data_IF_516012086746
#
_entry.id   IF_516012086746
#
_cell.length_a   1.000
_cell.length_b   1.000
_cell.length_c   1.000
_cell.angle_alpha   90.00
_cell.angle_beta   90.00
_cell.angle_gamma   90.00
#
_symmetry.space_group_name_H-M   'P 1'
#
loop_
_entity.id
_entity.type
_entity.pdbx_description
1 polymer ?
#
# COMPACT_ATOMS: atom_id res chain seq x y z
N UNK A 1 2.77 -3.40 2.68
CA UNK A 1 2.76 -2.93 3.79
C UNK A 1 3.82 -3.59 4.41
N UNK A 2 4.70 -2.04 5.56
CA UNK A 2 5.64 -2.79 6.72
C UNK A 2 5.34 -2.57 7.81
N UNK A 3 4.61 -2.89 8.48
CA UNK A 3 4.16 -3.11 9.92
C UNK A 3 5.28 -2.60 10.86
N UNK A 4 5.96 -3.66 10.72
CA UNK A 4 7.51 -3.69 11.72
C UNK A 4 7.99 -2.08 11.42
N UNK A 5 7.86 -1.37 10.59
CA UNK A 5 8.49 -0.21 10.79
C UNK A 5 7.82 1.01 10.97
N UNK A 6 6.40 0.88 10.07
CA UNK A 6 5.12 1.61 10.66
C UNK A 6 4.68 1.54 11.45
N UNK A 7 4.33 0.77 12.08
CA UNK A 7 3.53 0.46 13.64
C UNK A 7 4.86 1.25 15.08
N UNK A 8 4.09 1.80 15.98
CA UNK A 8 5.23 2.68 16.91
C UNK A 8 5.06 0.85 18.05
N UNK A 9 6.25 1.12 17.98
CA UNK A 9 7.20 0.17 18.80
C UNK A 9 6.47 -0.48 20.54
N UNK A 10 5.85 0.66 21.01
CA UNK A 10 4.84 0.29 22.51
C UNK A 10 3.56 -0.10 22.33
N UNK A 11 3.44 -0.78 20.38
CA UNK A 11 2.04 -2.04 20.56
C UNK A 11 2.97 -3.27 20.41
N UNK A 12 4.01 -2.98 20.75
CA UNK A 12 4.67 -4.74 20.54
C UNK A 12 4.11 -5.47 19.49
N UNK A 13 4.41 -5.07 17.90
CA UNK A 13 3.88 -5.91 16.85
C UNK A 13 5.24 -6.70 16.73
N UNK A 14 6.21 -6.24 16.50
CA UNK A 14 7.77 -7.65 16.55
C UNK A 14 7.37 -8.76 17.09
N UNK A 15 7.12 -8.46 18.66
CA UNK A 15 7.24 -9.56 19.55
C UNK A 15 6.34 -10.60 19.30
N UNK A 16 4.72 -9.76 18.82
CA UNK A 16 3.42 -10.20 18.65
C UNK A 16 3.88 -10.98 17.43
N UNK A 17 4.29 -10.89 16.18
CA UNK A 17 5.14 -11.35 15.34
C UNK A 17 5.83 -12.84 15.77
N UNK A 18 6.68 -12.31 16.37
CA UNK A 18 7.61 -13.55 16.70
C UNK A 18 6.97 -14.72 17.58
N UNK A 19 5.82 -14.61 18.31
CA UNK A 19 5.35 -15.65 18.51
C UNK A 19 4.40 -16.34 17.64
N UNK A 20 4.14 -15.95 16.50
CA UNK A 20 3.31 -16.80 15.40
C UNK A 20 3.90 -18.00 14.80
N UNK A 21 3.13 -18.82 14.94
CA UNK A 21 4.11 -20.18 14.44
C UNK A 21 4.09 -19.91 13.05
N UNK A 22 4.12 -19.66 12.27
CA UNK A 22 4.45 -19.12 10.17
C UNK A 22 4.13 -17.75 10.16
N UNK A 23 5.00 -17.09 9.60
CA UNK A 23 4.82 -15.80 9.35
C UNK A 23 5.18 -15.89 7.01
N UNK A 24 4.03 -15.64 6.41
CA UNK A 24 4.94 -15.46 5.48
C UNK A 24 4.27 -13.74 4.76
N UNK A 25 5.55 -13.64 4.02
CA UNK A 25 5.66 -12.24 3.44
C UNK A 25 5.61 -12.25 1.77
N UNK A 26 4.38 -11.25 1.02
CA UNK A 26 4.59 -11.38 -0.06
C UNK A 26 4.91 -9.57 -0.84
N UNK A 27 6.51 -9.83 0.23
CA UNK A 27 7.07 -7.94 -0.21
C UNK A 27 7.65 -8.18 -1.22
N UNK A 28 7.20 -6.88 -1.82
CA UNK A 28 8.10 -6.58 -3.78
C UNK A 28 9.79 -6.55 -3.04
N UNK A 29 9.78 -5.84 -1.99
CA UNK A 29 11.37 -5.60 -0.69
C UNK A 29 11.31 -6.34 0.20
N UNK A 30 12.72 -6.70 0.33
CA UNK A 30 12.81 -7.46 2.12
C UNK A 30 13.29 -6.44 2.73
N UNK A 31 11.63 -5.60 3.31
CA UNK A 31 11.52 -4.96 4.30
C UNK A 31 11.85 -5.71 5.88
N UNK A 32 11.84 -5.06 6.96
CA UNK A 32 11.96 -5.28 8.38
C UNK A 32 10.57 -6.82 8.18
N UNK A 33 9.80 -6.40 8.22
CA UNK A 33 8.59 -7.46 7.89
C UNK A 33 8.91 -8.74 6.98
N UNK A 34 9.44 -8.35 6.03
CA UNK A 34 9.88 -9.55 4.86
C UNK A 34 10.98 -10.16 5.59
N UNK A 35 12.12 -9.43 6.21
CA UNK A 35 13.14 -10.55 6.93
C UNK A 35 12.85 -10.98 8.08
N UNK A 36 11.44 -10.73 8.98
CA UNK A 36 11.03 -11.28 10.12
C UNK A 36 10.07 -12.49 9.65
N UNK A 37 9.53 -12.92 8.74
CA UNK A 37 8.94 -13.68 8.28
C UNK A 37 9.62 -15.10 7.77
N UNK A 38 9.11 -16.52 7.85
CA UNK A 38 9.61 -17.62 7.67
C UNK A 38 9.82 -17.67 6.22
N UNK A 39 8.64 -16.85 5.62
CA UNK A 39 9.19 -17.30 3.70
C UNK A 39 8.22 -16.16 3.52
N UNK A 40 9.45 -15.62 2.37
CA UNK A 40 9.33 -14.50 1.62
C UNK A 40 8.79 -14.99 0.15
N UNK A 41 7.79 -14.90 -0.17
CA UNK A 41 7.61 -15.13 -2.03
C UNK A 41 7.88 -13.61 -2.60
N UNK A 42 8.69 -13.38 -3.42
CA UNK A 42 8.49 -12.17 -4.22
C UNK A 42 7.66 -11.73 -4.83
N UNK A 43 6.65 -10.81 -4.45
CA UNK A 43 5.85 -10.19 -5.33
C UNK A 43 5.98 -9.15 -6.54
N UNK A 44 5.06 -9.39 -7.66
CA UNK A 44 5.53 -8.33 -8.80
C UNK A 44 5.34 -6.98 -8.22
N UNK A 45 5.99 -6.33 -8.80
CA UNK A 45 6.03 -4.63 -8.79
C UNK A 45 4.62 -4.18 -9.10
N UNK A 46 3.50 -3.14 -8.61
CA UNK A 46 2.49 -2.57 -8.95
C UNK A 46 2.12 -2.53 -10.52
N UNK A 47 3.53 -2.09 -11.74
CA UNK A 47 3.38 -2.00 -12.94
C UNK A 47 3.11 -3.77 -13.49
N UNK A 48 3.87 -4.45 -12.93
CA UNK A 48 4.28 -5.58 -13.68
C UNK A 48 2.77 -6.77 -13.22
N UNK A 49 1.61 -6.05 -12.59
CA UNK A 49 0.68 -6.81 -12.21
C UNK A 49 -0.41 -6.96 -12.97
N UNK A 50 -1.26 -7.77 -12.36
CA UNK A 50 -2.95 -7.34 -12.71
C UNK A 50 -3.29 -6.96 -11.61
N UNK A 51 -4.39 -6.11 -11.91
CA UNK A 51 -5.19 -5.54 -11.05
C UNK A 51 -6.58 -5.60 -11.64
N UNK A 52 -7.54 -5.80 -10.09
CA UNK A 52 -8.63 -6.31 -10.42
C UNK A 52 -9.25 -5.57 -9.50
N UNK A 53 -10.14 -4.48 -9.47
CA UNK A 53 -10.52 -4.02 -8.34
C UNK A 53 -12.22 -3.70 -8.35
N UNK A 54 -13.40 -4.08 -7.28
CA UNK A 54 -14.74 -4.84 -7.43
C UNK A 54 -14.92 -3.18 -6.40
N UNK A 55 -15.81 -2.32 -6.80
CA UNK A 55 -16.16 -1.24 -6.00
C UNK A 55 -17.94 -1.98 -5.49
N UNK A 56 -17.94 -1.62 -4.40
CA UNK A 56 -19.34 -2.01 -3.95
C UNK A 56 -20.15 -0.31 -3.61
N UNK A 57 -21.08 0.39 -4.24
CA UNK A 57 -21.90 1.26 -3.83
C UNK A 57 -22.73 1.36 -3.82
N UNK A 58 -23.65 1.22 -2.30
CA UNK A 58 -24.78 1.04 -2.06
C UNK A 58 -25.11 -0.20 -2.73
N UNK A 59 -26.09 -0.89 -3.28
CA UNK A 59 -26.94 -2.22 -3.84
C UNK A 59 -26.24 -2.36 -5.07
N UNK A 60 -25.57 -1.15 -5.61
CA UNK A 60 -25.16 -1.86 -6.93
C UNK A 60 -23.60 -1.58 -7.21
N UNK A 61 -23.00 -2.90 -7.74
CA UNK A 61 -21.56 -3.37 -7.56
C UNK A 61 -20.69 -2.82 -9.08
N UNK A 62 -20.19 -1.86 -8.84
CA UNK A 62 -19.17 -1.11 -10.23
C UNK A 62 -17.62 -2.58 -9.96
N UNK A 63 -17.47 -3.03 -11.20
CA UNK A 63 -16.34 -3.13 -11.29
C UNK A 63 -15.17 -2.33 -11.83
N UNK A 64 -14.18 -1.78 -11.22
CA UNK A 64 -13.37 -0.59 -11.76
C UNK A 64 -12.32 -1.41 -11.94
N UNK A 65 -11.49 -1.28 -12.94
CA UNK A 65 -10.09 -1.58 -13.65
C UNK A 65 -10.10 -3.09 -13.46
N UNK A 66 -8.85 -3.17 -15.34
CA UNK A 66 -8.70 -4.64 -15.39
C UNK A 66 -7.53 -4.01 -16.04
N UNK A 67 -6.49 -3.39 -15.06
CA UNK A 67 -4.82 -3.27 -15.10
C UNK A 67 -4.43 -4.58 -16.08
N UNK A 68 -4.02 -4.56 -16.90
CA UNK A 68 -3.20 -5.29 -17.39
C UNK A 68 -1.51 -5.29 -17.32
N UNK A 69 -0.71 -5.74 -16.90
CA UNK A 69 0.79 -5.37 -16.50
C UNK A 69 1.23 -3.97 -17.60
N UNK A 70 1.86 -3.25 -17.25
CA UNK A 70 2.08 -1.94 -17.98
C UNK A 70 3.54 -2.06 -18.47
N UNK A 71 4.23 -2.86 -17.70
CA UNK A 71 5.52 -3.53 -18.16
C UNK A 71 6.22 -5.12 -17.71
N UNK A 72 6.81 -5.37 -18.87
CA UNK A 72 7.18 -6.61 -18.32
C UNK A 72 8.21 -6.79 -17.43
N UNK A 73 8.31 -7.96 -16.39
CA UNK A 73 9.68 -7.99 -15.55
C UNK A 73 10.26 -8.13 -15.93
N UNK A 74 11.82 -8.14 -15.20
CA UNK A 74 13.56 -8.32 -15.82
C UNK A 74 13.41 -9.84 -16.05
N UNK A 75 14.05 -10.31 -16.87
CA UNK A 75 14.03 -11.51 -17.91
C UNK A 75 15.56 -11.63 -17.49
N UNK A 76 15.83 -12.84 -16.89
CA UNK A 76 17.84 -13.68 -16.94
C UNK A 76 17.43 -13.98 -18.73
N UNK A 77 18.72 -12.94 -19.56
CA UNK A 77 18.81 -13.56 -21.00
C UNK A 77 18.92 -14.62 -20.78
N UNK A 78 19.63 -15.89 -20.05
CA UNK A 78 20.33 -17.46 -20.14
C UNK A 78 19.41 -17.93 -20.27
N UNK A 79 18.38 -17.76 -18.97
CA UNK A 79 17.44 -18.55 -18.46
C UNK A 79 15.89 -18.21 -19.42
N UNK A 80 15.88 -17.50 -19.72
CA UNK A 80 14.37 -16.60 -19.87
C UNK A 80 13.27 -16.76 -18.75
N UNK A 81 13.73 -17.07 -17.55
CA UNK A 81 13.12 -16.62 -16.50
C UNK A 81 13.15 -15.31 -15.95
N UNK A 82 12.16 -15.18 -15.17
CA UNK A 82 11.65 -13.81 -14.33
C UNK A 82 12.70 -13.28 -13.53
N UNK A 83 13.69 -12.65 -13.61
CA UNK A 83 14.52 -12.45 -12.66
C UNK A 83 14.16 -12.35 -10.88
N UNK A 84 14.72 -12.69 -10.39
CA UNK A 84 13.88 -13.30 -8.52
C UNK A 84 12.62 -14.21 -8.51
N UNK A 85 12.48 -14.31 -9.72
CA UNK A 85 11.38 -15.54 -9.83
C UNK A 85 10.21 -15.05 -8.96
N UNK A 86 9.60 -13.74 -9.19
CA UNK A 86 8.60 -12.56 -8.65
C UNK A 86 7.24 -13.59 -9.51
N UNK A 87 6.12 -13.58 -8.73
CA UNK A 87 5.31 -13.77 -8.94
C UNK A 87 3.74 -13.01 -8.31
N UNK A 88 2.81 -13.03 -9.08
CA UNK A 88 1.59 -12.33 -8.52
C UNK A 88 1.34 -13.07 -7.20
N UNK A 89 0.83 -12.44 -5.98
CA UNK A 89 0.12 -12.96 -4.39
C UNK A 89 -0.81 -13.95 -4.83
N UNK A 90 -1.95 -13.39 -5.92
CA UNK A 90 -2.44 -14.44 -6.39
C UNK A 90 -2.64 -15.46 -6.99
N UNK A 91 -1.52 -16.24 -7.88
CA UNK A 91 -0.82 -16.98 -8.73
C UNK A 91 -0.20 -17.89 -7.49
N UNK A 92 0.16 -17.13 -6.31
CA UNK A 92 1.07 -18.05 -5.65
C UNK A 92 -0.62 -18.94 -4.57
N UNK A 93 -1.36 -18.10 -4.28
CA UNK A 93 -2.32 -18.32 -3.67
C UNK A 93 -3.29 -19.32 -3.92
N UNK A 94 -3.17 -19.57 -5.62
CA UNK A 94 -4.24 -20.05 -6.52
C UNK A 94 -2.93 -21.50 -7.04
N UNK A 95 -1.77 -21.13 -6.69
CA UNK A 95 -1.46 -22.64 -6.74
C UNK A 95 -1.27 -23.42 -5.48
N UNK A 96 -0.90 -22.86 -4.69
CA UNK A 96 -0.90 -23.41 -3.15
C UNK A 96 -2.13 -24.29 -2.81
N UNK A 97 -3.68 -23.64 -3.22
CA UNK A 97 -4.78 -24.41 -3.31
C UNK A 97 -4.87 -25.55 -4.05
N UNK A 98 -4.48 -25.03 -5.47
CA UNK A 98 -4.75 -26.35 -6.58
C UNK A 98 -3.29 -27.46 -5.82
N UNK A 99 -2.80 -27.04 -5.45
CA UNK A 99 -1.50 -28.20 -5.00
C UNK A 99 -2.35 -28.96 -3.47
N UNK A 100 -2.75 -28.08 -2.94
CA UNK A 100 -3.18 -28.71 -1.46
C UNK A 100 -4.40 -29.16 -1.95
N UNK A 101 -5.17 -29.60 -3.09
CA UNK A 101 -6.46 -29.99 -3.27
C UNK A 101 -7.39 -30.19 -2.68
N UNK A 102 -8.35 -31.02 -2.74
CA UNK A 102 -9.70 -31.45 -2.01
C UNK A 102 -10.59 -29.96 -1.88
N UNK A 103 -11.00 -29.67 -0.67
CA UNK A 103 -11.84 -28.41 -0.95
C UNK A 103 -10.81 -26.82 -0.91
N UNK A 104 -9.35 -27.21 -0.87
CA UNK A 104 -8.72 -25.68 -1.26
C UNK A 104 -9.09 -25.57 -3.13
N UNK A 105 -8.47 -26.57 -3.31
CA UNK A 105 -9.00 -26.39 -4.97
C UNK A 105 -10.40 -26.19 -5.97
N UNK A 106 -11.21 -26.50 -5.04
CA UNK A 106 -12.14 -26.50 -4.87
C UNK A 106 -12.81 -24.95 -5.10
N UNK A 107 -12.29 -24.20 -3.91
CA UNK A 107 -12.55 -22.97 -3.54
C UNK A 107 -12.52 -21.68 -4.27
N UNK A 108 -11.01 -22.39 -5.40
CA UNK A 108 -9.98 -21.20 -6.31
C UNK A 108 -9.89 -22.29 -7.37
N UNK A 109 -10.61 -22.67 -8.45
CA UNK A 109 -10.96 -23.47 -8.97
C UNK A 109 -10.36 -22.76 -10.49
N UNK A 110 -8.93 -21.88 -10.64
CA UNK A 110 -8.72 -21.31 -11.69
C UNK A 110 -7.51 -21.82 -11.46
N UNK A 111 -6.31 -21.72 -12.94
CA UNK A 111 -5.45 -21.36 -13.14
C UNK A 111 -3.87 -20.87 -12.61
N UNK A 112 -4.88 -19.33 -12.70
CA UNK A 112 -4.03 -18.38 -12.64
C UNK A 112 -4.86 -17.32 -12.42
N UNK A 113 -4.34 -15.84 -11.81
CA UNK A 113 -4.74 -14.54 -12.03
C UNK A 113 -5.54 -14.17 -12.98
N UNK A 114 -5.34 -14.61 -14.08
CA UNK A 114 -6.00 -14.34 -15.55
C UNK A 114 -7.50 -15.04 -15.63
N UNK A 115 -7.34 -16.02 -15.27
CA UNK A 115 -8.49 -16.89 -15.26
C UNK A 115 -9.53 -16.82 -13.90
N UNK A 116 -9.34 -16.07 -12.89
CA UNK A 116 -9.96 -15.70 -11.84
C UNK A 116 -10.23 -14.46 -12.12
N UNK A 117 -9.95 -13.65 -12.80
CA UNK A 117 -10.26 -12.35 -12.92
C UNK A 117 -11.61 -12.53 -14.06
N UNK A 118 -11.43 -13.02 -15.16
CA UNK A 118 -12.02 -13.99 -16.49
C UNK A 118 -13.48 -14.69 -15.33
N UNK A 119 -13.39 -15.53 -14.70
CA UNK A 119 -14.00 -16.17 -13.84
C UNK A 119 -15.19 -15.11 -12.97
N UNK A 120 -14.27 -14.22 -12.77
CA UNK A 120 -15.47 -13.05 -11.89
C UNK A 120 -15.86 -12.38 -13.05
N UNK A 121 -15.49 -11.69 -14.62
CA UNK A 121 -16.04 -11.11 -15.48
C UNK A 121 -17.10 -11.66 -16.00
N UNK A 122 -17.41 -12.69 -16.18
CA UNK A 122 -18.37 -14.19 -16.79
C UNK A 122 -20.01 -13.30 -16.10
N UNK A 123 -19.80 -13.56 -14.46
CA UNK A 123 -20.87 -12.87 -14.35
C UNK A 123 -21.49 -11.53 -14.40
N UNK A 124 -21.16 -10.60 -15.34
CA UNK A 124 -21.12 -9.98 -15.96
C UNK A 124 -21.55 -9.21 -17.11
N UNK A 125 -21.80 -10.61 -17.27
CA UNK A 125 -22.10 -10.65 -19.43
C UNK A 125 -22.95 -10.50 -19.73
N UNK A 126 -23.84 -10.98 -19.08
CA UNK A 126 -25.16 -11.66 -18.87
C UNK A 126 -26.39 -9.45 -18.40
N UNK A 127 -25.39 -9.22 -17.93
CA UNK A 127 -25.88 -7.72 -16.90
C UNK A 127 -26.47 -6.78 -18.23
N UNK A 128 -27.71 -6.35 -18.13
CA UNK A 128 -28.59 -5.80 -19.23
C UNK A 128 -28.43 -4.28 -19.45
N UNK A 129 -27.92 -3.77 -18.28
CA UNK A 129 -27.69 -2.41 -18.11
C UNK A 129 -25.88 -1.83 -18.39
N UNK A 130 -24.71 -2.78 -18.77
CA UNK A 130 -23.76 -2.97 -18.59
C UNK A 130 -22.79 -1.76 -19.65
N UNK A 131 -22.36 -1.13 -19.22
CA UNK A 131 -21.90 -0.28 -19.48
C UNK A 131 -21.08 -0.85 -21.33
N UNK A 132 -20.92 -1.96 -21.29
CA UNK A 132 -20.58 -2.82 -22.65
C UNK A 132 -21.28 -4.14 -22.61
N UNK A 133 -21.67 -4.71 -23.38
CA UNK A 133 -21.75 -6.49 -23.94
C UNK A 133 -20.91 -7.21 -24.63
N UNK A 134 -20.68 -8.15 -24.62
CA UNK A 134 -20.20 -9.26 -25.46
C UNK A 134 -20.01 -10.81 -25.45
N UNK A 135 -20.74 -11.53 -26.47
CA UNK A 135 -21.12 -12.62 -26.53
C UNK A 135 -20.13 -14.03 -25.78
N UNK A 136 -18.47 -13.26 -26.12
CA UNK A 136 -17.88 -14.55 -25.41
C UNK A 136 -16.69 -13.58 -24.37
N UNK A 137 -16.46 -14.46 -23.51
CA UNK A 137 -15.22 -13.63 -22.37
C UNK A 137 -14.44 -13.43 -23.03
N UNK A 138 -14.15 -13.57 -24.11
CA UNK A 138 -12.61 -13.25 -24.18
C UNK A 138 -12.44 -11.89 -24.89
N UNK A 139 -13.57 -11.45 -25.69
CA UNK A 139 -14.17 -10.24 -25.98
C UNK A 139 -14.60 -9.54 -25.02
N UNK A 140 -15.44 -10.25 -24.18
CA UNK A 140 -15.72 -9.28 -23.11
C UNK A 140 -14.22 -8.64 -21.78
N UNK A 141 -13.49 -9.71 -21.50
CA UNK A 141 -12.25 -9.21 -21.20
C UNK A 141 -11.39 -8.09 -22.20
N UNK A 142 -11.32 -8.26 -23.28
CA UNK A 142 -10.40 -7.08 -23.94
C UNK A 142 -11.18 -5.69 -23.70
N UNK A 143 -12.71 -5.87 -23.91
CA UNK A 143 -13.17 -4.48 -23.59
C UNK A 143 -13.42 -3.90 -22.48
N UNK A 144 -13.59 -4.99 -21.25
CA UNK A 144 -12.88 -4.61 -19.96
C UNK A 144 -11.60 -3.90 -19.84
N UNK A 145 -10.37 -4.19 -20.38
CA UNK A 145 -9.28 -3.61 -20.24
C UNK A 145 -9.46 -2.68 -21.55
N UNK A 146 -10.12 -2.32 -22.43
CA UNK A 146 -10.00 -1.15 -23.10
C UNK A 146 -10.77 0.16 -22.47
N UNK A 147 -11.55 -0.20 -21.99
CA UNK A 147 -12.29 0.46 -21.29
C UNK A 147 -12.10 1.02 -19.61
N UNK A 148 -11.05 0.54 -19.30
CA UNK A 148 -10.64 0.57 -17.77
C UNK A 148 -11.37 0.11 -16.74
N UNK A 149 -12.65 -0.78 -17.20
CA UNK A 149 -13.96 -1.24 -16.19
C UNK A 149 -14.70 -1.53 -17.02
N UNK A 150 -15.64 -1.93 -15.86
CA UNK A 150 -17.22 -1.97 -16.19
C UNK A 150 -18.45 -1.56 -15.42
N UNK A 151 -19.42 -0.88 -15.47
CA UNK A 151 -19.98 -0.11 -14.67
C UNK A 151 -21.46 -0.68 -15.16
N UNK A 152 -22.55 -0.56 -14.24
CA UNK A 152 -23.76 0.01 -14.81
C UNK A 152 -24.25 1.52 -15.11
N UNK A 153 -25.02 1.52 -16.55
CA UNK A 153 -25.42 2.40 -16.74
C UNK A 153 -26.64 3.31 -16.25
N UNK A 154 -27.41 2.81 -15.27
CA UNK A 154 -28.66 3.18 -14.64
C UNK A 154 -28.21 3.11 -12.82
N UNK A 155 -27.00 2.90 -12.42
CA UNK A 155 -26.36 2.84 -11.10
C UNK A 155 -26.76 4.74 -10.80
N UNK A 156 -27.57 4.66 -10.29
CA UNK A 156 -27.81 6.02 -9.63
C UNK A 156 -27.25 5.87 -8.11
N UNK A 157 -26.01 6.57 -8.12
CA UNK A 157 -24.79 7.04 -7.06
C UNK A 157 -26.19 7.86 -5.57
N UNK A 158 -26.83 6.67 -5.57
CA UNK A 158 -27.57 7.19 -3.95
C UNK A 158 -26.48 7.34 -3.33
N UNK A 159 -26.04 8.79 -2.92
CA UNK A 159 -25.08 9.31 -1.76
C UNK A 159 -25.19 8.31 -0.25
N UNK A 160 -24.51 8.05 0.02
CA UNK A 160 -24.83 7.12 1.56
C UNK A 160 -25.67 8.56 2.53
N UNK A 161 -26.65 8.42 3.17
CA UNK A 161 -27.36 9.13 3.78
C UNK A 161 -26.34 9.56 5.00
N UNK A 162 -25.25 10.26 4.96
CA UNK A 162 -24.46 11.03 5.81
C UNK A 162 -25.06 11.27 7.02
N UNK A 163 -26.24 11.59 6.95
CA UNK A 163 -27.32 12.36 8.22
C UNK A 163 -26.62 11.33 9.52
N UNK A 164 -26.65 9.99 9.76
CA UNK A 164 -26.74 9.33 10.45
C UNK A 164 -25.28 9.24 11.42
N UNK A 165 -24.13 9.60 10.69
CA UNK A 165 -23.02 9.39 11.04
C UNK A 165 -22.42 11.03 11.61
N UNK A 166 -23.20 12.12 11.15
CA UNK A 166 -22.71 13.55 11.36
C UNK A 166 -23.83 13.80 12.94
N UNK A 167 -24.53 13.46 13.19
CA UNK A 167 -25.38 13.49 14.25
C UNK A 167 -24.44 13.08 15.74
N UNK A 168 -23.04 12.70 15.71
CA UNK A 168 -22.43 12.13 16.82
C UNK A 168 -21.28 13.01 17.27
N UNK A 169 -21.09 13.54 18.12
CA UNK A 169 -20.24 14.54 18.74
C UNK A 169 -19.26 14.04 19.02
N UNK A 170 -18.01 14.33 18.18
CA UNK A 170 -16.66 13.55 18.25
C UNK A 170 -16.22 14.19 18.96
N UNK A 171 -15.83 13.62 20.31
CA UNK A 171 -15.01 14.04 21.70
C UNK A 171 -13.82 14.13 20.92
N UNK A 172 -13.20 14.89 20.57
CA UNK A 172 -11.60 15.14 20.53
C UNK A 172 -10.98 15.41 21.80
N UNK A 173 -10.32 14.41 22.38
CA UNK A 173 -9.44 14.55 23.23
C UNK A 173 -8.44 15.96 22.92
N UNK A 174 -8.28 16.71 23.96
CA UNK A 174 -7.06 17.57 23.46
C UNK A 174 -5.52 16.97 23.67
N UNK A 175 -4.32 17.09 22.93
CA UNK A 175 -3.43 16.65 22.72
C UNK A 175 -2.74 17.29 24.10
N UNK A 176 -2.22 15.95 24.71
CA UNK A 176 -1.26 15.62 25.63
C UNK A 176 -0.53 15.70 25.63
N UNK A 177 0.42 16.54 25.96
CA UNK A 177 2.16 16.25 26.05
C UNK A 177 2.76 15.88 27.12
N UNK A 178 3.41 15.18 27.36
CA UNK A 178 4.14 14.32 28.42
C UNK A 178 5.63 14.62 28.02
N UNK A 179 6.29 14.38 29.06
CA UNK A 179 7.49 14.60 29.55
C UNK A 179 8.14 16.11 30.10
N UNK A 180 9.38 16.39 30.40
CA UNK A 180 9.71 17.56 31.16
C UNK A 180 10.55 18.30 30.58
N UNK A 181 10.40 18.01 29.25
CA UNK A 181 11.35 19.30 28.09
C UNK A 181 11.23 20.79 28.14
N UNK A 182 11.73 21.30 27.26
CA UNK A 182 11.92 22.94 27.24
C UNK A 182 11.05 23.01 25.61
N UNK A 183 11.22 22.59 24.92
CA UNK A 183 10.29 22.05 23.84
C UNK A 183 9.27 20.69 23.59
N UNK A 184 8.03 21.35 22.39
CA UNK A 184 7.12 20.56 22.06
C UNK A 184 7.98 19.75 21.14
N UNK A 185 7.41 18.75 20.92
CA UNK A 185 8.02 17.73 19.84
C UNK A 185 6.73 17.24 19.25
N UNK A 186 6.75 17.61 17.62
CA UNK A 186 5.12 17.37 16.81
C UNK A 186 5.89 16.64 15.44
N UNK A 187 5.63 15.15 16.13
CA UNK A 187 6.18 14.44 14.69
C UNK A 187 4.86 14.60 13.34
N UNK A 188 5.86 14.80 12.46
CA UNK A 188 4.68 15.22 10.96
C UNK A 188 5.17 13.79 9.41
N UNK A 189 4.74 13.65 8.59
CA UNK A 189 4.65 13.11 7.76
C UNK A 189 4.87 13.82 6.43
N UNK A 190 6.45 13.18 5.83
CA UNK A 190 6.65 14.01 4.80
C UNK A 190 6.05 13.87 3.53
N UNK A 191 5.11 14.55 2.76
CA UNK A 191 4.20 14.72 1.71
C UNK A 191 4.73 13.92 0.43
N UNK A 192 6.19 13.66 0.31
CA UNK A 192 6.90 13.07 -0.34
C UNK A 192 6.90 11.67 -0.28
N UNK A 193 7.37 11.60 0.97
CA UNK A 193 8.28 9.95 1.09
C UNK A 193 7.01 8.90 1.20
N UNK A 194 5.80 9.39 2.71
CA UNK A 194 5.08 8.59 3.37
C UNK A 194 5.93 7.18 3.77
N UNK A 195 5.36 6.59 4.22
CA UNK A 195 5.71 5.42 4.85
C UNK A 195 6.14 4.30 4.09
N UNK A 196 5.25 4.19 3.01
CA UNK A 196 5.74 3.54 1.66
C UNK A 196 6.25 3.54 0.81
N UNK A 197 7.49 4.78 0.84
CA UNK A 197 8.43 5.24 0.41
C UNK A 197 9.50 4.99 0.94
N UNK A 198 9.94 4.61 2.00
CA UNK A 198 10.90 4.66 3.12
C UNK A 198 12.26 3.64 2.50
N UNK A 199 12.15 2.71 2.16
CA UNK A 199 13.02 1.78 1.36
C UNK A 199 12.80 1.96 -0.19
N UNK A 200 12.80 2.54 -0.89
CA UNK A 200 12.48 3.13 -2.33
C UNK A 200 13.55 4.51 -3.04
N UNK A 201 15.02 3.66 -3.51
CA UNK A 201 15.74 5.06 -3.37
C UNK A 201 15.35 6.15 -4.50
N UNK A 202 14.76 5.60 -5.46
CA UNK A 202 14.12 6.70 -6.48
C UNK A 202 12.77 7.75 -5.61
N UNK A 203 12.56 7.16 -4.47
CA UNK A 203 11.46 8.17 -3.85
C UNK A 203 12.16 9.14 -2.89
N UNK A 204 13.51 8.49 -2.54
CA UNK A 204 14.16 9.28 -1.19
C UNK A 204 15.05 10.35 -2.85
N UNK A 205 15.20 10.43 -3.72
CA UNK A 205 15.56 11.05 -4.67
C UNK A 205 14.52 12.44 -4.87
N UNK A 206 13.40 12.18 -4.37
CA UNK A 206 12.23 13.26 -4.84
C UNK A 206 12.48 14.68 -3.32
N UNK A 207 12.72 15.34 -4.03
CA UNK A 207 12.85 16.43 -2.93
C UNK A 207 11.45 17.07 -2.75
N UNK A 208 11.57 17.05 -1.30
CA UNK A 208 10.30 18.05 -0.90
C UNK A 208 9.95 18.92 -1.26
N UNK A 209 8.42 19.28 -1.90
CA UNK A 209 8.46 20.47 -2.15
C UNK A 209 8.24 22.05 -1.49
N UNK A 210 8.48 21.48 -0.57
CA UNK A 210 9.06 23.41 0.67
C UNK A 210 9.76 23.23 0.75
N UNK A 211 11.02 22.24 1.52
CA UNK A 211 12.16 22.56 1.70
C UNK A 211 12.62 21.80 1.17
N UNK A 212 13.01 21.23 -0.57
CA UNK A 212 13.96 20.58 -1.80
C UNK A 212 14.92 19.46 -0.14
N UNK A 213 14.56 19.22 0.62
CA UNK A 213 15.42 18.05 1.07
C UNK A 213 15.26 16.78 0.73
N UNK A 214 16.31 16.13 0.56
CA UNK A 214 16.36 14.31 -0.28
C UNK A 214 17.06 13.35 0.75
N UNK A 215 16.43 12.52 0.82
CA UNK A 215 17.38 11.37 1.26
C UNK A 215 17.29 11.54 3.13
N UNK A 216 17.19 12.55 3.54
CA UNK A 216 17.47 12.98 4.92
C UNK A 216 16.21 13.79 5.74
N UNK A 217 15.77 13.14 6.76
CA UNK A 217 14.56 13.53 8.14
C UNK A 217 15.62 15.14 8.26
N UNK A 218 14.45 16.06 8.48
CA UNK A 218 14.80 17.27 9.04
C UNK A 218 13.61 18.01 10.23
N UNK A 219 14.34 18.53 10.78
CA UNK A 219 13.74 19.39 11.97
C UNK A 219 13.45 20.76 11.29
N UNK A 220 12.01 21.09 11.61
CA UNK A 220 11.32 22.80 11.38
C UNK A 220 11.67 23.19 13.08
N UNK A 221 12.45 24.87 12.74
CA UNK A 221 13.21 25.11 14.36
C UNK A 221 12.56 26.80 13.61
N UNK A 222 11.81 27.46 14.41
CA UNK A 222 11.80 28.88 14.64
C UNK A 222 12.99 29.74 14.75
N UNK A 223 13.14 30.58 13.58
CA UNK A 223 14.55 30.96 13.33
C UNK A 223 15.15 32.46 14.53
N UNK A 224 14.06 32.36 15.34
CA UNK A 224 14.65 33.48 16.37
C UNK A 224 15.21 32.24 17.53
N UNK A 225 14.41 31.32 17.75
CA UNK A 225 14.78 29.84 18.81
C UNK A 225 15.98 29.49 18.45
N UNK A 226 16.22 29.17 17.36
CA UNK A 226 17.37 28.47 16.91
C UNK A 226 19.06 29.30 16.50
N UNK A 227 18.61 30.75 16.63
CA UNK A 227 19.39 31.89 16.69
C UNK A 227 19.88 32.32 18.38
N UNK A 228 18.76 31.84 19.33
CA UNK A 228 18.96 32.08 20.93
C UNK A 228 19.53 30.57 21.12
N UNK A 229 19.86 29.56 20.85
CA UNK A 229 20.36 28.47 20.86
C UNK A 229 21.92 28.58 19.95
N UNK A 230 22.26 29.10 19.14
CA UNK A 230 23.31 28.87 18.40
C UNK A 230 22.97 28.21 17.27
N UNK A 231 22.07 27.62 16.89
CA UNK A 231 21.77 26.49 15.92
C UNK A 231 21.45 27.38 14.51
N UNK A 232 22.11 27.07 13.57
CA UNK A 232 22.33 27.17 11.76
C UNK A 232 21.55 26.38 11.25
N UNK A 233 20.78 26.63 10.25
CA UNK A 233 20.61 25.98 8.73
C UNK A 233 21.82 25.21 8.75
N UNK A 234 21.12 23.40 8.33
CA UNK A 234 21.30 22.42 8.22
C UNK A 234 22.32 21.74 9.69
N UNK A 235 22.71 22.52 10.29
CA UNK A 235 23.19 21.95 12.10
C UNK A 235 22.32 20.47 11.91
N UNK A 236 23.09 19.58 12.56
CA UNK A 236 22.57 18.81 12.93
C UNK A 236 22.50 18.89 14.82
N UNK A 237 21.45 18.12 15.20
CA UNK A 237 20.86 18.15 16.55
C UNK A 237 20.03 16.84 16.85
N UNK A 238 20.37 17.02 17.99
CA UNK A 238 19.44 15.59 18.82
C UNK A 238 18.81 15.81 19.41
N UNK A 239 17.58 15.00 18.74
CA UNK A 239 16.06 15.66 19.73
C UNK A 239 16.32 14.20 20.63
N UNK A 240 15.54 14.43 21.92
CA UNK A 240 15.62 13.39 23.09
C UNK A 240 13.94 13.66 24.01
N UNK A 241 13.58 12.29 23.30
CA UNK A 241 12.27 11.85 24.04
C UNK A 241 12.62 10.94 25.32
N UNK A 242 10.99 10.70 25.87
CA UNK A 242 11.41 9.82 27.03
C UNK A 242 10.74 8.25 25.51
N UNK A 243 10.43 8.09 24.68
CA UNK A 243 10.26 7.18 23.73
C UNK A 243 11.88 6.82 23.33
N UNK A 244 12.64 7.88 22.48
CA UNK A 244 14.06 7.52 21.99
C UNK A 244 14.51 8.87 21.81
N UNK A 245 15.80 8.35 20.65
CA UNK A 245 17.08 9.71 20.48
C UNK A 245 16.85 9.42 18.96
N UNK A 246 16.51 10.70 18.41
CA UNK A 246 16.97 11.17 16.88
C UNK A 246 17.38 12.28 16.53
N UNK A 247 18.48 12.11 15.48
CA UNK A 247 19.07 13.13 14.93
C UNK A 247 18.58 13.34 13.77
N UNK A 248 18.64 14.85 12.93
CA UNK A 248 18.28 15.60 11.86
C UNK A 248 19.12 16.53 11.74
N UNK A 249 19.00 17.04 10.79
CA UNK A 249 19.62 18.55 10.31
C UNK A 249 18.60 19.73 10.61
N UNK A 250 18.52 20.49 10.63
CA UNK A 250 17.97 21.88 11.04
C UNK A 250 17.62 22.56 9.89
N UNK A 251 15.83 22.87 9.42
CA UNK A 251 15.46 23.94 8.46
C UNK A 251 14.59 24.46 9.36
N UNK A 252 15.47 25.96 9.01
CA UNK A 252 14.42 27.18 9.43
C UNK A 252 13.44 27.66 8.81
N UNK A 253 12.49 27.83 9.33
CA UNK A 253 11.08 28.00 8.98
C UNK A 253 10.63 28.81 9.82
#
# INVERSE_FOLDING_TARGET
>A
VNPIFELPKSLGFAEALGSVSQVISFATFPDETAIASDYIFPDRHGLESWGYQRVATGTTQSVLSGLQPVVNGVYDPNTSELLFNARGTADVLIAAAQSAGGNFAQALPFTDEVAFIQGKLVNLMGEADGSFTAPEITTFTAYFQQHGGWWKKSAELSAPSAASALGKSINVKDAEFTGKGEFYFLPFVSPTLGEAGANKPWLQELPDPTTTVMWNTWVEMNPETAHELGIENDDVIEIRSEAGVVKAAVYLY
#
